data_IF_827784550205
#
_entry.id   IF_827784550205
#
_cell.length_a   1.000
_cell.length_b   1.000
_cell.length_c   1.000
_cell.angle_alpha   90.00
_cell.angle_beta   90.00
_cell.angle_gamma   90.00
#
_symmetry.space_group_name_H-M   'P 1'
#
loop_
_entity.id
_entity.type
_entity.pdbx_description
1 polymer ?
#
# COMPACT_ATOMS: atom_id res chain seq x y z
N UNK A 1 -14.11 8.83 13.57
CA UNK A 1 -13.21 9.98 13.83
C UNK A 1 -12.78 9.87 12.62
N UNK A 2 -12.07 11.21 11.87
CA UNK A 2 -10.71 11.71 10.71
C UNK A 2 -10.07 12.06 10.88
N UNK A 3 -8.53 11.67 10.78
CA UNK A 3 -7.51 11.80 11.25
C UNK A 3 -6.74 12.04 9.68
N UNK A 4 -5.95 13.01 9.43
CA UNK A 4 -5.20 13.53 8.26
C UNK A 4 -5.67 12.63 6.55
N UNK A 5 -7.14 12.88 6.73
CA UNK A 5 -8.25 12.40 5.87
C UNK A 5 -8.72 11.12 6.17
N UNK A 6 -8.13 10.37 6.61
CA UNK A 6 -8.17 8.44 7.05
C UNK A 6 -9.49 8.79 7.52
N UNK A 7 -9.95 7.96 7.67
CA UNK A 7 -11.81 7.65 8.69
C UNK A 7 -10.96 6.34 9.01
N UNK A 8 -11.24 6.58 9.99
CA UNK A 8 -10.59 5.57 11.68
C UNK A 8 -11.83 4.96 11.82
N UNK A 9 -12.22 3.42 11.73
CA UNK A 9 -12.91 2.75 12.52
C UNK A 9 -12.87 1.99 13.62
N UNK A 10 -13.40 1.80 14.61
CA UNK A 10 -13.54 1.38 15.98
C UNK A 10 -13.08 0.17 16.24
N UNK A 11 -12.87 -0.35 14.57
CA UNK A 11 -11.85 -2.23 14.51
C UNK A 11 -11.00 -2.19 13.91
N UNK A 12 -10.42 -0.56 13.42
CA UNK A 12 -9.53 -0.69 12.15
C UNK A 12 -9.62 -1.54 11.39
N UNK A 13 -10.55 -1.48 10.30
CA UNK A 13 -11.15 -2.26 9.30
C UNK A 13 -10.46 -1.51 8.31
N UNK A 14 -11.00 -0.15 8.59
CA UNK A 14 -10.69 0.73 7.34
C UNK A 14 -11.33 0.97 6.08
N UNK A 15 -12.71 -0.28 6.30
CA UNK A 15 -13.65 -0.61 5.31
C UNK A 15 -14.40 0.90 4.87
N UNK A 16 -14.77 1.56 5.86
CA UNK A 16 -15.25 2.72 5.55
C UNK A 16 -14.18 3.85 4.30
N UNK A 17 -13.06 4.09 4.63
CA UNK A 17 -11.78 4.64 4.38
C UNK A 17 -11.88 4.09 2.91
N UNK A 18 -11.64 2.53 2.65
CA UNK A 18 -11.25 1.88 1.24
C UNK A 18 -12.54 2.53 0.36
N UNK A 19 -13.54 2.60 1.21
CA UNK A 19 -14.65 2.71 -0.21
C UNK A 19 -14.71 4.09 -0.30
N UNK A 20 -14.42 5.20 0.35
CA UNK A 20 -14.52 6.59 0.09
C UNK A 20 -13.32 6.86 -0.82
N UNK A 21 -11.93 5.76 -0.47
CA UNK A 21 -10.54 6.20 -1.49
C UNK A 21 -11.45 5.34 -2.95
N UNK A 22 -12.36 4.39 -2.75
CA UNK A 22 -12.20 4.09 -4.15
C UNK A 22 -13.35 4.21 -5.06
N UNK A 23 -14.82 5.14 -3.92
CA UNK A 23 -14.86 5.82 -5.00
C UNK A 23 -14.73 7.33 -5.48
N UNK A 24 -13.91 7.97 -5.20
CA UNK A 24 -12.72 9.01 -5.40
C UNK A 24 -12.57 8.28 -6.80
N UNK A 25 -11.42 7.03 -6.55
CA UNK A 25 -10.65 6.62 -7.74
C UNK A 25 -11.20 6.09 -8.99
N UNK A 26 -12.82 5.67 -8.51
CA UNK A 26 -13.73 5.21 -9.62
C UNK A 26 -14.44 6.63 -10.67
N UNK A 27 -14.54 7.43 -9.60
CA UNK A 27 -14.76 8.68 -10.37
C UNK A 27 -14.12 9.50 -11.64
N UNK A 28 -12.36 9.42 -10.77
CA UNK A 28 -11.49 9.59 -11.87
C UNK A 28 -11.52 8.81 -13.28
N UNK A 29 -11.60 7.75 -13.04
CA UNK A 29 -11.52 6.56 -13.68
C UNK A 29 -12.68 6.88 -14.82
N UNK A 30 -13.47 7.04 -14.24
CA UNK A 30 -14.71 6.95 -15.02
C UNK A 30 -14.76 8.84 -16.62
N UNK A 31 -13.97 9.26 -15.35
CA UNK A 31 -14.00 10.89 -16.05
C UNK A 31 -13.14 11.02 -17.40
N UNK A 32 -11.78 10.38 -16.90
CA UNK A 32 -10.57 9.82 -17.87
C UNK A 32 -10.96 9.22 -19.15
N UNK A 33 -11.58 8.44 -19.00
CA UNK A 33 -12.16 7.17 -19.80
C UNK A 33 -12.85 7.79 -20.69
N UNK A 34 -13.95 8.66 -20.70
CA UNK A 34 -14.50 10.19 -21.32
C UNK A 34 -13.66 10.88 -22.28
N UNK A 35 -12.70 11.43 -21.76
CA UNK A 35 -12.09 12.24 -22.61
C UNK A 35 -10.65 11.70 -23.62
N UNK A 36 -10.31 9.85 -22.91
CA UNK A 36 -9.56 9.24 -23.42
C UNK A 36 -9.33 9.26 -25.11
N UNK A 37 -10.49 8.72 -25.86
CA UNK A 37 -10.11 9.34 -27.06
C UNK A 37 -9.40 10.65 -27.57
N UNK A 38 -8.94 11.80 -26.71
CA UNK A 38 -8.08 12.88 -26.62
C UNK A 38 -6.88 12.79 -26.62
N UNK A 39 -7.01 11.84 -25.64
CA UNK A 39 -5.50 11.47 -25.30
C UNK A 39 -4.31 10.52 -26.14
N UNK A 40 -3.21 10.76 -25.76
CA UNK A 40 -2.28 9.71 -26.06
C UNK A 40 -1.92 8.93 -24.94
N UNK A 41 -1.60 7.70 -25.08
CA UNK A 41 -0.91 6.35 -24.20
C UNK A 41 -0.56 6.99 -22.80
N UNK A 42 0.48 7.49 -23.02
CA UNK A 42 1.79 8.10 -22.44
C UNK A 42 0.51 9.19 -21.34
N UNK A 43 0.27 10.58 -21.86
CA UNK A 43 -0.94 11.14 -21.23
C UNK A 43 -1.66 10.72 -20.45
N UNK A 44 -2.99 9.57 -20.89
CA UNK A 44 -3.11 8.99 -19.57
C UNK A 44 -2.50 8.16 -19.03
N UNK A 45 -1.80 7.47 -19.37
CA UNK A 45 -0.66 7.04 -18.25
C UNK A 45 -0.58 8.05 -16.70
N UNK A 46 0.15 9.00 -17.14
CA UNK A 46 0.54 10.06 -16.38
C UNK A 46 -0.69 10.84 -15.74
N UNK A 47 -1.98 10.81 -16.06
CA UNK A 47 -3.03 11.09 -15.41
C UNK A 47 -3.71 10.05 -14.80
N UNK A 48 -3.69 8.80 -15.30
CA UNK A 48 -4.32 7.61 -14.00
C UNK A 48 -2.96 7.69 -12.76
N UNK A 49 -1.96 8.29 -12.94
CA UNK A 49 -1.03 7.87 -11.94
C UNK A 49 -1.01 9.09 -11.04
N UNK A 50 -1.37 10.17 -11.41
CA UNK A 50 -1.29 11.34 -10.94
C UNK A 50 -2.70 11.72 -9.93
N UNK A 51 -3.87 10.97 -10.30
CA UNK A 51 -5.38 10.97 -10.22
C UNK A 51 -5.31 10.08 -9.18
N UNK A 52 -5.43 8.99 -9.71
CA UNK A 52 -5.83 7.32 -9.00
C UNK A 52 -4.84 6.70 -8.16
N UNK A 53 -3.39 6.12 -8.64
CA UNK A 53 -2.55 6.02 -8.03
C UNK A 53 -1.92 7.10 -6.79
N UNK A 54 -1.89 7.85 -6.78
CA UNK A 54 -1.71 9.04 -6.02
C UNK A 54 -2.63 8.97 -4.74
N UNK A 55 -3.72 8.28 -5.23
CA UNK A 55 -4.81 8.57 -3.96
C UNK A 55 -4.98 7.35 -3.26
N UNK A 56 -4.68 6.28 -3.67
CA UNK A 56 -4.15 4.50 -3.20
C UNK A 56 -3.22 4.85 -3.05
N UNK A 57 -2.18 5.54 -3.29
CA UNK A 57 -0.57 5.33 -2.17
C UNK A 57 -0.74 6.16 -1.39
N UNK A 58 -1.95 7.41 -0.75
CA UNK A 58 -1.62 8.17 -0.03
C UNK A 58 -2.62 7.04 1.73
N UNK A 59 -1.23 6.87 2.25
CA UNK A 59 -1.62 6.80 3.55
C UNK A 59 -1.85 5.20 3.44
N UNK A 60 -0.65 3.95 1.94
CA UNK A 60 -1.19 2.71 2.14
C UNK A 60 -0.71 1.90 3.04
N UNK A 61 0.47 2.08 3.88
CA UNK A 61 1.23 1.22 4.37
C UNK A 61 0.03 1.27 6.28
N UNK A 62 -1.19 1.90 6.34
CA UNK A 62 -2.38 1.56 7.09
C UNK A 62 -3.05 0.49 7.00
N UNK A 63 -2.89 -0.16 5.29
CA UNK A 63 -3.38 -0.84 5.02
C UNK A 63 -2.80 -2.22 5.26
N UNK A 64 -1.75 -2.33 5.51
CA UNK A 64 -0.75 -3.70 5.82
C UNK A 64 -1.40 -4.41 7.13
N UNK A 65 -1.76 -5.82 7.14
CA UNK A 65 -2.22 -6.40 7.76
C UNK A 65 -4.20 -6.63 7.60
N UNK A 66 -4.33 -6.18 6.82
CA UNK A 66 -5.74 -6.41 6.39
C UNK A 66 -6.38 -7.36 5.96
N UNK A 67 -6.90 -8.40 5.57
CA UNK A 67 -7.14 -9.45 4.68
C UNK A 67 -7.19 -8.88 2.96
N UNK A 68 -6.71 -9.95 2.48
CA UNK A 68 -6.84 -9.84 0.89
C UNK A 68 -8.39 -9.23 0.72
N UNK A 69 -9.58 -9.52 0.76
CA UNK A 69 -10.43 -9.36 0.98
C UNK A 69 -10.80 -8.34 0.56
N UNK A 70 -10.72 -7.24 1.88
CA UNK A 70 -10.79 -6.12 1.83
C UNK A 70 -9.67 -4.80 1.32
N UNK A 71 -8.67 -5.35 0.84
CA UNK A 71 -7.85 -5.04 -0.18
C UNK A 71 -8.08 -4.58 -2.24
N UNK A 72 -8.96 -6.27 -2.39
CA UNK A 72 -9.87 -6.04 -3.65
C UNK A 72 -10.11 -5.76 -4.13
N UNK A 73 -10.95 -4.56 -3.79
CA UNK A 73 -11.45 -3.43 -4.61
C UNK A 73 -10.18 -2.67 -5.20
N UNK A 74 -9.35 -2.52 -4.46
CA UNK A 74 -8.04 -1.31 -4.63
C UNK A 74 -7.62 -2.34 -5.80
N UNK A 75 -7.46 -3.51 -5.72
CA UNK A 75 -6.80 -4.44 -6.82
C UNK A 75 -7.74 -4.33 -7.83
N UNK A 76 -8.77 -4.07 -7.78
CA UNK A 76 -9.69 -3.90 -9.10
C UNK A 76 -9.50 -2.73 -9.80
N UNK A 77 -9.78 -1.30 -9.02
CA UNK A 77 -9.64 -0.36 -9.78
C UNK A 77 -8.08 0.34 -10.25
N UNK A 78 -6.84 -0.54 -9.89
CA UNK A 78 -5.57 -0.58 -10.40
C UNK A 78 -6.07 -1.31 -11.76
N UNK A 79 -6.23 -2.61 -11.43
CA UNK A 79 -6.79 -3.26 -12.87
C UNK A 79 -7.47 -2.29 -13.68
N UNK A 80 -8.27 -2.13 -13.42
CA UNK A 80 -9.35 -1.03 -15.02
C UNK A 80 -8.27 0.46 -15.20
N UNK A 81 -7.61 1.13 -14.39
CA UNK A 81 -6.73 1.89 -14.44
C UNK A 81 -5.72 1.27 -15.72
N UNK A 82 -4.95 0.12 -15.47
CA UNK A 82 -3.77 -0.27 -16.29
C UNK A 82 -4.78 -0.97 -17.96
N UNK A 83 -5.95 -1.40 -17.71
CA UNK A 83 -6.72 -1.45 -18.81
C UNK A 83 -7.20 -0.06 -19.51
N UNK A 84 -7.47 0.86 -18.87
CA UNK A 84 -8.00 2.11 -19.73
C UNK A 84 -6.64 2.83 -20.26
N UNK A 85 -5.30 2.88 -19.75
CA UNK A 85 -4.50 2.91 -20.32
C UNK A 85 -3.80 2.71 -21.70
N UNK A 86 -4.46 1.03 -22.10
CA UNK A 86 -3.90 0.29 -23.11
C UNK A 86 -4.72 0.19 -23.90
N UNK A 87 -6.59 0.94 -23.68
CA UNK A 87 -7.44 0.66 -24.30
C UNK A 87 -8.06 -0.69 -24.16
N UNK A 88 -7.84 -1.50 -23.33
CA UNK A 88 -8.18 -3.14 -23.82
C UNK A 88 -10.04 -3.21 -22.56
N UNK A 89 -10.20 -4.42 -22.82
CA UNK A 89 -11.14 -4.87 -22.65
C UNK A 89 -11.05 -5.47 -21.32
N UNK A 90 -12.53 -5.53 -20.41
CA UNK A 90 -12.45 -5.59 -19.05
C UNK A 90 -11.41 -6.86 -18.83
N UNK A 91 -11.81 -7.85 -19.45
CA UNK A 91 -11.30 -9.45 -19.62
C UNK A 91 -9.99 -9.78 -20.00
N UNK A 92 -9.11 -8.83 -20.78
CA UNK A 92 -7.69 -8.83 -20.68
C UNK A 92 -7.05 -9.67 -19.93
N UNK A 93 -5.82 -10.06 -19.62
CA UNK A 93 -4.93 -10.37 -19.28
C UNK A 93 -4.24 -9.27 -18.57
N UNK A 94 -4.13 -8.93 -16.99
CA UNK A 94 -3.38 -7.51 -16.50
C UNK A 94 -2.47 -7.62 -16.30
N UNK A 95 -2.21 -9.05 -15.65
CA UNK A 95 -0.09 -8.87 -15.67
C UNK A 95 0.73 -8.75 -16.51
N UNK A 96 0.62 -8.57 -18.10
CA UNK A 96 1.52 -8.26 -18.83
C UNK A 96 1.49 -6.35 -18.81
N UNK A 97 0.47 -6.09 -18.75
CA UNK A 97 0.10 -4.65 -18.42
C UNK A 97 0.36 -3.96 -17.70
N UNK A 98 0.53 -4.72 -16.03
CA UNK A 98 1.55 -4.04 -15.21
C UNK A 98 2.74 -4.05 -15.27
N UNK A 99 3.49 -5.16 -15.87
CA UNK A 99 4.69 -5.09 -16.16
C UNK A 99 5.43 -4.36 -16.64
N UNK A 100 4.19 -3.68 -18.16
CA UNK A 100 5.01 -2.81 -19.10
C UNK A 100 4.62 -1.74 -18.54
N UNK A 101 3.80 -1.09 -17.50
CA UNK A 101 3.50 -0.05 -16.60
C UNK A 101 5.13 -0.33 -15.96
N UNK A 102 5.48 -0.84 -15.47
CA UNK A 102 6.06 -0.84 -14.13
C UNK A 102 5.30 -0.85 -13.10
N UNK A 103 4.10 -1.29 -12.92
CA UNK A 103 3.62 -1.22 -11.82
C UNK A 103 3.09 -2.60 -10.81
N UNK A 104 3.47 -1.89 -9.53
CA UNK A 104 4.00 -3.23 -8.74
C UNK A 104 2.19 -3.51 -8.13
N UNK A 105 1.57 -4.04 -8.24
CA UNK A 105 0.21 -4.39 -7.31
C UNK A 105 -0.34 -3.82 -6.30
N UNK A 106 -0.86 -3.89 -5.70
CA UNK A 106 -1.58 -2.99 -4.60
C UNK A 106 -1.01 -3.24 -2.86
N UNK A 107 -1.13 -4.99 -3.26
CA UNK A 107 -0.12 -5.83 -1.78
C UNK A 107 0.69 -5.45 -2.20
N UNK A 108 1.65 -5.66 -3.19
CA UNK A 108 3.09 -5.12 -3.12
C UNK A 108 3.98 -3.96 -3.02
N UNK A 109 2.42 -2.79 -2.90
CA UNK A 109 3.01 -1.55 -2.87
C UNK A 109 3.07 -1.42 -1.34
N UNK A 110 1.51 -1.72 -0.86
CA UNK A 110 1.81 -1.79 0.78
C UNK A 110 2.71 -2.43 1.36
N UNK A 111 3.48 -3.54 1.23
CA UNK A 111 4.33 -3.95 1.84
C UNK A 111 5.71 -3.32 1.41
N UNK A 112 5.81 -2.99 0.61
CA UNK A 112 6.84 -2.32 -0.04
C UNK A 112 7.07 -0.92 1.04
N UNK A 113 5.68 0.16 0.68
CA UNK A 113 5.80 1.11 1.69
C UNK A 113 6.12 0.88 3.09
N UNK A 114 5.49 -0.05 3.82
CA UNK A 114 6.06 -0.50 5.34
C UNK A 114 7.13 -0.92 5.01
N UNK A 115 8.02 -1.53 4.28
CA UNK A 115 9.31 -1.59 4.17
C UNK A 115 10.45 -0.32 4.40
N UNK A 116 10.03 0.42 3.95
CA UNK A 116 10.86 1.80 3.32
C UNK A 116 10.59 2.34 4.46
N UNK A 117 9.45 2.63 5.41
CA UNK A 117 9.39 3.15 6.85
C UNK A 117 10.09 2.48 7.55
N UNK A 118 10.16 1.33 7.64
CA UNK A 118 11.08 0.49 8.70
C UNK A 118 12.70 0.52 8.47
N UNK A 119 13.07 0.38 7.29
CA UNK A 119 13.99 1.13 7.01
C UNK A 119 14.65 2.29 7.14
N UNK A 120 13.64 3.04 6.81
CA UNK A 120 13.86 4.61 7.25
C UNK A 120 14.08 4.68 8.70
N UNK A 121 13.29 4.17 9.93
CA UNK A 121 13.60 3.51 11.21
C UNK A 121 14.92 3.50 11.64
N UNK A 122 15.10 2.15 10.91
CA UNK A 122 15.85 1.37 11.31
C UNK A 122 17.52 2.17 11.21
N UNK A 123 17.56 3.22 10.29
CA UNK A 123 18.70 3.73 9.57
C UNK A 123 18.54 5.45 10.78
N UNK A 124 17.57 5.70 11.78
CA UNK A 124 17.51 6.85 12.50
C UNK A 124 17.13 8.09 11.71
N UNK A 125 16.58 7.61 10.61
CA UNK A 125 16.29 8.77 9.89
C UNK A 125 14.81 9.24 9.77
N UNK A 126 13.68 8.34 10.75
CA UNK A 126 12.70 8.52 11.26
C UNK A 126 12.28 9.37 12.58
N UNK A 127 11.44 10.00 12.38
CA UNK A 127 10.97 10.61 13.73
C UNK A 127 11.00 9.44 14.87
N UNK A 128 11.59 10.06 16.17
CA UNK A 128 11.81 9.61 17.53
C UNK A 128 10.84 8.44 18.00
N UNK A 129 9.27 8.83 17.75
CA UNK A 129 8.28 8.15 18.47
C UNK A 129 8.62 7.01 17.59
N UNK A 130 8.78 6.53 16.21
CA UNK A 130 8.60 5.53 15.25
C UNK A 130 9.98 4.71 15.78
N UNK A 131 11.33 5.37 15.81
CA UNK A 131 12.60 4.69 16.85
C UNK A 131 12.15 3.97 17.58
N UNK A 132 11.38 4.19 18.70
CA UNK A 132 11.13 3.56 19.69
C UNK A 132 10.07 2.33 19.49
N UNK A 133 9.22 2.13 18.69
CA UNK A 133 8.63 1.07 18.22
C UNK A 133 9.78 -0.34 17.74
N UNK A 134 10.87 0.28 16.63
CA UNK A 134 11.67 -1.08 16.25
C UNK A 134 12.51 -1.16 17.43
N UNK A 135 13.17 -2.19 17.71
CA UNK A 135 14.28 -2.93 18.59
C UNK A 135 15.20 -3.48 17.63
N UNK A 136 16.01 -3.48 17.82
CA UNK A 136 17.24 -3.94 17.23
C UNK A 136 17.28 -5.30 18.03
N UNK A 137 17.35 -6.61 16.87
CA UNK A 137 18.09 -7.86 17.39
C UNK A 137 18.85 -7.94 18.21
N UNK A 138 18.98 -8.18 19.49
CA UNK A 138 20.20 -8.33 20.20
C UNK A 138 20.37 -10.21 20.79
N UNK A 139 20.92 -11.06 19.90
CA UNK A 139 21.42 -12.18 20.47
C UNK A 139 21.84 -12.04 21.79
N UNK A 140 21.36 -13.72 22.78
CA UNK A 140 21.93 -13.59 24.04
C UNK A 140 23.48 -14.27 23.76
N UNK A 141 23.57 -14.53 22.33
CA UNK A 141 24.94 -15.51 22.16
C UNK A 141 25.42 -14.92 20.83
N UNK A 142 26.33 -14.45 20.55
CA UNK A 142 26.89 -14.26 19.19
C UNK A 142 26.83 -15.07 17.98
N UNK A 143 26.02 -14.41 16.95
CA UNK A 143 25.95 -15.74 16.01
C UNK A 143 26.15 -14.86 14.94
N UNK A 144 26.26 -15.94 13.52
CA UNK A 144 26.53 -15.04 12.37
C UNK A 144 25.61 -14.20 11.75
N UNK A 145 24.31 -14.14 12.83
CA UNK A 145 22.53 -13.49 12.21
C UNK A 145 22.75 -12.25 13.07
N UNK A 146 23.69 -12.01 14.24
CA UNK A 146 23.82 -10.50 14.92
C UNK A 146 24.32 -9.38 13.80
N UNK A 147 24.96 -9.67 13.02
CA UNK A 147 25.44 -8.43 12.49
C UNK A 147 24.55 -7.95 10.73
N UNK A 148 23.70 -9.15 10.56
CA UNK A 148 22.35 -8.95 9.17
C UNK A 148 21.40 -7.81 9.63
N UNK A 149 21.19 -7.44 10.85
CA UNK A 149 20.46 -6.17 10.94
C UNK A 149 18.88 -6.22 10.84
N UNK A 150 18.06 -7.35 11.66
CA UNK A 150 17.45 -8.11 12.20
C UNK A 150 16.75 -7.16 12.69
N UNK A 151 15.39 -7.11 12.89
CA UNK A 151 14.41 -6.34 14.11
C UNK A 151 14.05 -7.54 15.01
N UNK A 152 13.89 -6.93 16.28
CA UNK A 152 13.38 -8.37 17.41
C UNK A 152 12.12 -8.55 16.97
N UNK A 153 10.99 -9.26 16.43
CA UNK A 153 9.79 -9.43 16.62
C UNK A 153 9.78 -8.88 18.08
N UNK A 154 8.11 -7.88 18.04
CA UNK A 154 7.36 -7.98 19.45
C UNK A 154 7.14 -9.07 19.91
N UNK A 155 7.07 -9.13 21.55
CA UNK A 155 6.80 -10.28 22.27
C UNK A 155 5.39 -10.95 22.16
N UNK A 156 5.43 -12.26 21.29
CA UNK A 156 3.63 -12.68 21.01
C UNK A 156 3.00 -13.12 22.19
N UNK A 157 2.66 -11.71 22.70
CA UNK A 157 1.14 -12.06 23.84
C UNK A 157 0.41 -11.11 22.92
N UNK A 158 -0.66 -12.03 22.22
CA UNK A 158 -2.27 -12.64 22.37
C UNK A 158 -2.64 -10.75 21.80
N UNK A 159 -3.17 -10.66 20.53
CA UNK A 159 -4.87 -10.25 20.20
C UNK A 159 -4.73 -9.62 18.42
N UNK A 160 -5.52 -10.36 18.15
CA UNK A 160 -5.81 -9.71 16.36
C UNK A 160 -5.25 -8.27 15.99
N UNK A 161 -5.56 -7.56 16.92
CA UNK A 161 -5.17 -5.92 16.64
C UNK A 161 -3.99 -5.75 17.29
N UNK A 162 -2.94 -6.45 17.11
CA UNK A 162 -1.72 -6.34 17.31
C UNK A 162 -0.46 -6.71 16.44
N UNK A 163 -1.62 -7.77 15.40
CA UNK A 163 -0.93 -8.45 14.15
C UNK A 163 -0.85 -7.30 12.91
N UNK A 164 -1.23 -5.85 13.08
CA UNK A 164 -1.00 -5.08 12.31
C UNK A 164 -0.28 -4.04 12.65
N UNK A 165 1.09 -4.34 13.39
CA UNK A 165 1.65 -3.48 14.22
C UNK A 165 2.64 -3.32 12.94
N UNK A 166 2.80 -2.67 12.91
CA UNK A 166 4.61 -2.39 11.88
C UNK A 166 5.67 -2.47 12.23
N UNK A 167 6.01 -2.94 13.53
CA UNK A 167 7.06 -3.76 13.99
C UNK A 167 6.56 -5.00 13.74
N UNK A 168 5.46 -5.63 13.45
CA UNK A 168 5.50 -7.50 13.57
C UNK A 168 5.45 -7.55 11.54
N UNK A 169 5.05 -6.15 10.47
CA UNK A 169 4.95 -6.32 9.50
C UNK A 169 6.04 -5.89 8.74
N UNK A 170 6.84 -5.51 9.22
CA UNK A 170 8.64 -5.15 8.69
C UNK A 170 9.58 -6.03 9.78
N UNK A 171 9.82 -7.51 8.73
CA UNK A 171 10.93 -8.46 9.48
C UNK A 171 12.47 -7.25 9.12
#
# INVERSE_FOLDING_TARGET
MKNLGVVMDNRLSLSKNIAVVSRACRFFLYNIRRIHPFLTTYSTQLLVQAMVLSRMDYCNSLLAGLPASAIRPLQLIQNAAAHLVFNLPRHSHVTPLLTTLHWLTVIARIKFKTLVLAYQAVKGSAPTYLLKIFKPYTPARPLRSATSGHLAPPPLRTCASRSRLLSVLAP
#
